data_IF_588550838842
#
_entry.id   IF_588550838842
#
_cell.length_a   1.000
_cell.length_b   1.000
_cell.length_c   1.000
_cell.angle_alpha   90.00
_cell.angle_beta   90.00
_cell.angle_gamma   90.00
#
_symmetry.space_group_name_H-M   'P 1'
#
loop_
_entity.id
_entity.type
_entity.pdbx_description
1 polymer ?
#
# COMPACT_ATOMS: atom_id res chain seq x y z
N UNK A 1 5.43 20.85 -26.25
CA UNK A 1 6.40 20.49 -25.48
C UNK A 1 5.96 21.04 -24.09
N UNK A 2 5.49 22.46 -24.23
CA UNK A 2 4.99 23.29 -23.33
C UNK A 2 3.66 23.42 -22.60
N UNK A 3 2.80 22.60 -23.42
CA UNK A 3 1.02 23.21 -23.17
C UNK A 3 0.52 21.99 -21.96
N UNK A 4 1.50 21.35 -21.79
CA UNK A 4 1.20 20.00 -20.36
C UNK A 4 1.38 20.53 -19.10
N UNK A 5 2.57 21.40 -18.75
CA UNK A 5 2.97 22.25 -17.74
C UNK A 5 1.90 23.10 -16.72
N UNK A 6 0.92 23.61 -17.72
CA UNK A 6 -0.20 24.03 -17.14
C UNK A 6 -1.28 23.87 -16.63
N UNK A 7 -1.43 22.21 -17.20
CA UNK A 7 -2.43 21.53 -17.35
C UNK A 7 -2.74 20.58 -15.84
N UNK A 8 -1.22 20.53 -15.37
CA UNK A 8 -0.87 19.57 -14.04
C UNK A 8 -0.92 20.04 -13.40
N UNK A 9 -1.35 21.52 -12.74
CA UNK A 9 -1.32 22.41 -11.25
C UNK A 9 -2.44 22.01 -10.29
N UNK A 10 -3.18 21.63 -10.91
CA UNK A 10 -4.77 21.49 -9.75
C UNK A 10 -4.57 20.17 -9.39
N UNK A 11 -5.49 20.71 -8.01
CA UNK A 11 -5.45 19.67 -6.96
C UNK A 11 -6.37 18.74 -7.11
N UNK A 12 -6.79 18.09 -8.54
CA UNK A 12 -7.95 17.32 -8.88
C UNK A 12 -7.29 15.93 -9.50
N UNK A 13 -6.21 16.03 -9.95
CA UNK A 13 -5.41 14.89 -10.95
C UNK A 13 -5.69 13.23 -10.04
N UNK A 14 -5.62 12.33 -11.17
CA UNK A 14 -5.27 10.80 -10.79
C UNK A 14 -4.15 10.47 -11.59
N UNK A 15 -3.25 10.21 -10.29
CA UNK A 15 -2.06 9.29 -10.81
C UNK A 15 -1.78 8.42 -12.15
N UNK A 16 -2.98 7.39 -11.89
CA UNK A 16 -3.54 6.64 -13.15
C UNK A 16 -3.20 6.76 -14.22
N UNK A 17 -3.49 8.05 -14.86
CA UNK A 17 -4.01 9.04 -16.19
C UNK A 17 -2.73 9.63 -16.50
N UNK A 18 -2.01 10.06 -15.54
CA UNK A 18 -0.05 10.19 -15.65
C UNK A 18 0.27 9.07 -16.10
N UNK A 19 -0.07 8.22 -15.77
CA UNK A 19 1.06 6.51 -15.82
C UNK A 19 0.37 6.42 -16.92
N UNK A 20 -0.69 6.45 -17.67
CA UNK A 20 -1.03 5.78 -18.69
C UNK A 20 -0.54 6.82 -20.35
N UNK A 21 -0.60 8.00 -19.66
CA UNK A 21 0.16 9.22 -20.64
C UNK A 21 1.75 8.88 -20.72
N UNK A 22 2.02 8.47 -19.43
CA UNK A 22 3.81 8.38 -20.35
C UNK A 22 3.87 6.77 -20.36
N UNK A 23 3.16 5.36 -20.42
CA UNK A 23 3.29 4.49 -21.22
C UNK A 23 3.03 5.00 -22.68
N UNK A 24 2.28 5.52 -22.90
CA UNK A 24 1.74 5.83 -24.60
C UNK A 24 3.12 6.76 -25.03
N UNK A 25 3.64 7.75 -24.29
CA UNK A 25 4.68 8.44 -24.87
C UNK A 25 5.73 8.24 -24.92
N UNK A 26 6.31 7.30 -23.86
CA UNK A 26 7.84 7.22 -23.59
C UNK A 26 8.01 5.22 -23.36
N UNK A 27 7.72 5.05 -24.30
CA UNK A 27 8.15 3.54 -24.12
C UNK A 27 9.08 2.88 -24.00
N UNK A 28 10.03 3.65 -23.97
CA UNK A 28 11.19 3.20 -23.56
C UNK A 28 11.48 3.05 -21.84
N UNK A 29 10.55 3.74 -21.47
CA UNK A 29 10.50 3.28 -19.73
C UNK A 29 8.97 1.81 -19.17
N UNK A 30 8.89 1.46 -20.37
CA UNK A 30 7.89 0.57 -20.12
C UNK A 30 8.20 -0.64 -18.84
N UNK A 31 9.14 -1.14 -18.88
CA UNK A 31 9.30 -2.06 -17.72
C UNK A 31 9.03 -1.47 -16.34
N UNK A 32 10.24 -0.08 -16.36
CA UNK A 32 9.82 0.78 -14.83
C UNK A 32 8.52 1.38 -14.80
N UNK A 33 7.23 1.09 -16.02
CA UNK A 33 6.41 1.97 -15.42
C UNK A 33 5.32 0.95 -15.10
N UNK A 34 5.47 -0.48 -15.77
CA UNK A 34 4.74 -1.84 -15.57
C UNK A 34 5.07 -2.27 -13.97
N UNK A 35 6.27 -1.89 -13.32
CA UNK A 35 6.60 -2.42 -11.88
C UNK A 35 6.32 -1.28 -10.94
N UNK A 36 6.13 -0.17 -11.54
CA UNK A 36 5.23 1.21 -10.31
C UNK A 36 3.96 0.62 -10.36
N UNK A 37 3.02 -0.07 -11.74
CA UNK A 37 1.84 -0.31 -11.72
C UNK A 37 1.69 -1.29 -10.82
N UNK A 38 2.52 -2.74 -10.99
CA UNK A 38 2.48 -3.71 -10.08
C UNK A 38 2.73 -3.21 -8.59
N UNK A 39 3.87 -2.56 -8.29
CA UNK A 39 3.76 -2.09 -6.56
C UNK A 39 2.50 -1.55 -6.53
N UNK A 40 2.25 -0.43 -6.99
CA UNK A 40 0.81 0.25 -6.77
C UNK A 40 -0.33 -0.47 -6.14
N UNK A 41 -0.58 -1.53 -7.24
CA UNK A 41 -2.07 -2.28 -7.07
C UNK A 41 -1.61 -3.04 -6.30
N UNK A 42 -0.19 -4.01 -5.15
CA UNK A 42 0.01 -4.41 -3.88
C UNK A 42 -0.26 -3.61 -3.26
N UNK A 43 0.74 -2.14 -3.21
CA UNK A 43 0.21 -1.74 -1.96
C UNK A 43 -1.27 -1.00 -1.58
N UNK A 44 -1.86 -0.75 -2.55
CA UNK A 44 -3.26 -0.57 -2.58
C UNK A 44 -4.09 -1.50 -1.65
N UNK A 45 -4.09 -2.42 -2.21
CA UNK A 45 -4.56 -3.56 -1.50
C UNK A 45 -3.83 -3.50 0.31
N UNK A 46 -2.76 -3.75 0.30
CA UNK A 46 -2.93 -3.45 1.71
C UNK A 46 -3.17 -2.01 2.49
N UNK A 47 -3.42 -0.86 1.93
CA UNK A 47 -3.58 -0.01 2.42
C UNK A 47 -5.09 -0.24 2.74
N UNK A 48 -5.95 -0.51 1.77
CA UNK A 48 -7.60 -1.05 1.95
C UNK A 48 -7.99 -1.35 2.63
N UNK A 49 -6.95 -2.68 3.06
CA UNK A 49 -7.23 -3.39 3.85
C UNK A 49 -7.00 -3.51 5.36
N UNK A 50 -5.58 -2.71 5.53
CA UNK A 50 -5.51 -1.80 6.83
C UNK A 50 -6.21 -0.76 7.06
N UNK A 51 -7.06 0.05 6.36
CA UNK A 51 -8.04 1.15 6.58
C UNK A 51 -9.29 0.69 7.11
N UNK A 52 -9.46 -0.69 6.56
CA UNK A 52 -11.16 -0.99 6.84
C UNK A 52 -11.09 -1.65 8.29
N UNK A 53 -9.04 -2.66 9.01
CA UNK A 53 -8.99 -3.12 9.84
C UNK A 53 -9.52 -1.80 11.09
N UNK A 54 -8.65 -0.82 11.00
CA UNK A 54 -8.69 0.66 11.48
C UNK A 54 -9.87 0.98 11.48
N UNK A 55 -10.94 0.83 10.67
CA UNK A 55 -12.27 1.60 10.85
C UNK A 55 -13.29 0.39 11.39
N UNK A 56 -12.86 -0.89 11.54
CA UNK A 56 -13.58 -1.44 12.40
C UNK A 56 -13.33 -1.89 13.96
N UNK A 57 -12.43 -1.33 14.11
CA UNK A 57 -11.64 -1.93 15.39
C UNK A 57 -11.62 -0.44 16.07
N UNK A 58 -12.01 0.63 15.47
CA UNK A 58 -12.19 1.94 16.28
C UNK A 58 -13.74 1.88 16.62
N UNK A 59 -14.39 1.02 16.23
CA UNK A 59 -16.60 0.88 16.51
C UNK A 59 -16.10 0.19 18.00
N UNK A 60 -14.83 -0.75 18.40
CA UNK A 60 -15.09 -0.87 20.01
C UNK A 60 -14.56 -0.16 20.81
N UNK A 61 -14.87 -0.49 21.76
CA UNK A 61 -14.44 0.51 23.26
C UNK A 61 -13.77 -0.45 24.10
N UNK A 62 -13.71 -0.55 25.20
CA UNK A 62 -12.68 -0.44 26.50
C UNK A 62 -12.07 -2.33 26.34
N UNK A 63 -13.09 -3.10 25.32
CA UNK A 63 -12.91 -4.18 25.37
C UNK A 63 -11.59 -4.71 24.37
N UNK A 64 -11.59 -3.61 23.44
CA UNK A 64 -10.65 -3.82 22.03
C UNK A 64 -11.32 -5.16 21.13
N UNK A 65 -10.74 -4.58 20.25
CA UNK A 65 -11.44 -5.67 18.78
C UNK A 65 -10.56 -7.07 18.56
N UNK A 66 -11.38 -7.98 18.04
CA UNK A 66 -11.02 -9.26 17.92
C UNK A 66 -10.35 -9.01 16.66
N UNK A 67 -9.10 -9.14 16.34
CA UNK A 67 -8.34 -8.70 15.12
C UNK A 67 -8.98 -10.00 13.72
N UNK A 68 -8.91 -11.40 14.03
CA UNK A 68 -9.62 -12.23 13.15
C UNK A 68 -11.04 -11.50 12.86
N UNK A 69 -11.71 -11.41 13.02
CA UNK A 69 -12.91 -10.87 13.45
C UNK A 69 -13.16 -10.27 12.11
N UNK A 70 -12.38 -9.27 11.29
CA UNK A 70 -12.64 -8.37 10.14
C UNK A 70 -12.67 -9.59 9.36
N UNK A 71 -11.99 -10.81 8.93
CA UNK A 71 -12.29 -11.48 8.10
C UNK A 71 -13.53 -11.77 7.84
N UNK A 72 -15.01 -11.42 8.88
CA UNK A 72 -16.24 -11.11 8.48
C UNK A 72 -16.55 -10.10 7.27
N UNK A 73 -15.93 -9.48 7.29
CA UNK A 73 -15.74 -7.93 6.39
C UNK A 73 -15.43 -8.12 4.36
N UNK A 74 -16.68 -8.28 3.76
CA UNK A 74 -16.92 -8.47 2.39
C UNK A 74 -15.73 -7.83 1.65
N UNK A 75 -15.33 -6.30 1.65
CA UNK A 75 -14.28 -5.47 1.43
C UNK A 75 -12.83 -5.58 2.33
N UNK A 76 -13.00 -6.00 3.32
CA UNK A 76 -11.53 -6.85 3.99
C UNK A 76 -10.93 -8.05 2.77
N UNK A 77 -12.14 -8.75 3.26
CA UNK A 77 -11.82 -10.18 2.10
C UNK A 77 -11.43 -9.57 0.86
N UNK A 78 -12.15 -8.63 0.04
CA UNK A 78 -11.51 -8.58 -1.31
C UNK A 78 -10.12 -7.92 -1.20
N UNK A 79 -9.80 -7.01 -0.10
CA UNK A 79 -8.53 -5.91 -0.29
C UNK A 79 -7.57 -7.51 -0.37
N UNK A 80 -7.51 -8.69 0.99
CA UNK A 80 -6.78 -9.08 0.39
C UNK A 80 -6.47 -10.29 -0.17
N UNK A 81 -7.93 -10.93 -1.17
CA UNK A 81 -7.84 -11.81 -1.86
C UNK A 81 -6.89 -11.77 -2.81
N UNK A 82 -5.82 -12.85 -3.23
CA UNK A 82 -5.31 -12.84 -4.07
C UNK A 82 -3.85 -11.86 -3.95
N UNK A 83 -3.56 -11.32 -2.51
CA UNK A 83 -2.60 -10.41 -2.05
C UNK A 83 -1.19 -10.96 -2.54
N UNK A 84 -1.05 -12.51 -1.99
CA UNK A 84 0.12 -13.04 -2.59
C UNK A 84 0.44 -13.61 -4.00
N UNK A 85 -0.51 -13.58 -5.05
CA UNK A 85 -0.36 -13.13 -6.41
C UNK A 85 0.15 -11.82 -6.49
N UNK A 86 -0.63 -10.87 -6.27
CA UNK A 86 0.01 -9.51 -6.58
C UNK A 86 1.58 -8.83 -5.73
N UNK A 87 1.89 -9.77 -4.78
CA UNK A 87 3.17 -9.83 -3.83
C UNK A 87 4.26 -10.22 -5.32
N UNK A 88 3.71 -11.40 -5.95
CA UNK A 88 4.50 -12.24 -6.52
C UNK A 88 4.61 -10.92 -7.86
N UNK A 89 3.47 -10.82 -8.42
CA UNK A 89 3.83 -9.74 -9.88
C UNK A 89 4.76 -8.49 -9.76
N UNK A 90 4.63 -7.60 -8.43
CA UNK A 90 5.08 -6.59 -8.15
C UNK A 90 6.65 -7.33 -8.29
N UNK A 91 7.22 -8.29 -7.21
CA UNK A 91 8.34 -8.82 -7.26
C UNK A 91 9.50 -9.17 -8.62
N UNK A 92 8.62 -9.63 -9.33
CA UNK A 92 8.70 -10.15 -10.72
C UNK A 92 8.88 -8.70 -11.27
N UNK A 93 8.25 -7.87 -11.53
CA UNK A 93 7.95 -6.86 -12.41
C UNK A 93 9.24 -5.46 -11.92
N UNK A 94 9.83 -5.87 -10.61
CA UNK A 94 10.74 -4.81 -9.72
C UNK A 94 12.18 -5.75 -10.30
N UNK A 95 11.92 -7.16 -10.63
CA UNK A 95 13.17 -7.54 -11.00
C UNK A 95 13.56 -7.17 -12.30
N UNK A 96 12.34 -6.90 -13.11
CA UNK A 96 12.96 -6.74 -14.63
C UNK A 96 13.64 -5.61 -15.11
N UNK A 97 13.40 -4.57 -13.88
CA UNK A 97 14.21 -3.39 -14.29
C UNK A 97 15.61 -3.73 -14.14
N UNK A 98 16.23 -3.52 -15.45
CA UNK A 98 17.95 -3.77 -15.73
C UNK A 98 18.62 -2.33 -15.00
N UNK A 99 17.79 -1.78 -15.17
CA UNK A 99 18.67 0.11 -14.31
C UNK A 99 19.28 0.12 -13.03
N UNK A 100 18.30 -0.64 -12.07
CA UNK A 100 18.84 -0.63 -10.92
C UNK A 100 19.42 -2.20 -10.09
N UNK A 101 19.36 -3.39 -10.66
CA UNK A 101 19.93 -4.64 -10.53
C UNK A 101 19.06 -5.23 -9.85
N UNK A 102 19.59 -6.17 -8.83
CA UNK A 102 18.81 -6.65 -7.62
C UNK A 102 18.55 -6.44 -6.52
N UNK A 103 18.93 -4.85 -6.37
CA UNK A 103 18.52 -4.40 -5.22
C UNK A 103 17.21 -4.04 -4.92
N UNK A 104 16.24 -3.73 -5.81
CA UNK A 104 14.97 -3.36 -5.61
C UNK A 104 14.02 -4.74 -5.48
N UNK A 105 13.95 -5.71 -6.14
CA UNK A 105 13.31 -6.79 -5.79
C UNK A 105 13.93 -7.04 -4.40
N UNK A 106 14.96 -7.02 -3.88
CA UNK A 106 15.07 -7.18 -2.64
C UNK A 106 14.53 -6.95 -1.55
N UNK A 107 14.89 -5.27 -1.85
CA UNK A 107 14.08 -4.51 -0.78
C UNK A 107 12.82 -4.43 -0.80
N UNK A 108 12.11 -4.98 -1.68
CA UNK A 108 10.74 -5.30 -1.79
C UNK A 108 10.60 -6.43 -1.09
N UNK A 109 11.16 -7.91 -0.73
CA UNK A 109 10.92 -8.48 -0.24
C UNK A 109 11.30 -8.44 1.65
N UNK A 110 12.12 -8.04 1.44
CA UNK A 110 12.68 -7.21 3.05
C UNK A 110 11.70 -6.67 3.69
N UNK A 111 10.89 -5.84 2.53
CA UNK A 111 9.82 -4.71 3.60
C UNK A 111 8.42 -5.96 3.41
N UNK A 112 8.15 -6.49 2.45
CA UNK A 112 6.90 -7.05 2.16
C UNK A 112 6.59 -8.53 2.29
N UNK A 113 7.87 -9.50 2.43
CA UNK A 113 7.91 -10.87 2.05
C UNK A 113 6.88 -11.64 3.14
N UNK A 114 6.52 -11.04 4.19
CA UNK A 114 5.23 -11.41 4.90
C UNK A 114 3.92 -12.16 4.27
N UNK A 115 3.58 -11.63 2.91
CA UNK A 115 2.88 -11.48 2.30
C UNK A 115 2.96 -12.76 0.49
N UNK A 116 3.95 -12.78 0.91
CA UNK A 116 4.45 -13.66 -0.44
C UNK A 116 4.00 -14.98 -0.31
N UNK A 117 3.18 -15.76 0.83
CA UNK A 117 2.51 -16.74 1.17
C UNK A 117 0.98 -16.89 1.22
N UNK A 118 0.34 -17.31 0.47
CA UNK A 118 -1.56 -17.70 0.55
C UNK A 118 -1.73 -17.51 2.24
N UNK A 119 -2.71 -16.50 2.43
CA UNK A 119 -2.96 -16.93 3.59
C UNK A 119 -4.35 -16.43 3.58
N UNK A 120 -5.69 -17.08 4.63
CA UNK A 120 -6.92 -16.95 4.62
C UNK A 120 -6.99 -15.34 5.45
N UNK A 121 -8.13 -14.54 5.05
CA UNK A 121 -8.10 -13.10 5.56
C UNK A 121 -7.75 -12.83 7.00
N UNK A 122 -8.42 -13.75 7.75
CA UNK A 122 -7.75 -13.83 9.42
C UNK A 122 -6.59 -13.82 9.81
N UNK A 123 -5.58 -14.63 9.34
CA UNK A 123 -4.21 -14.79 9.61
C UNK A 123 -3.83 -13.71 9.02
N UNK A 124 -4.49 -13.03 7.93
CA UNK A 124 -3.94 -11.77 6.91
C UNK A 124 -4.17 -10.39 7.85
N UNK A 125 -5.22 -10.42 8.48
CA UNK A 125 -5.11 -9.36 9.12
C UNK A 125 -4.83 -9.15 10.79
N UNK A 126 -3.67 -10.22 11.02
CA UNK A 126 -2.53 -10.53 12.32
C UNK A 126 -1.70 -10.23 11.67
N UNK A 127 -1.09 -10.66 10.16
CA UNK A 127 0.29 -10.30 10.11
C UNK A 127 0.36 -8.61 9.51
N UNK A 128 -1.18 -7.95 9.11
CA UNK A 128 -0.85 -6.69 8.83
C UNK A 128 -0.55 -5.96 10.10
N UNK A 129 -1.36 -6.82 11.40
CA UNK A 129 -1.16 -5.79 12.33
C UNK A 129 0.46 -5.77 12.34
N UNK A 130 0.94 -7.17 12.93
CA UNK A 130 2.84 -7.31 12.88
C UNK A 130 3.63 -6.46 11.74
N UNK A 131 3.00 -6.29 11.03
CA UNK A 131 3.64 -5.38 9.45
C UNK A 131 3.69 -4.10 9.85
N UNK A 132 2.51 -3.50 10.33
CA UNK A 132 2.38 -1.99 11.23
C UNK A 132 3.30 -1.55 12.24
N UNK A 133 3.41 -3.06 13.38
CA UNK A 133 4.27 -2.46 14.50
C UNK A 133 6.02 -2.75 13.76
N UNK A 134 6.28 -3.08 12.98
CA UNK A 134 7.34 -3.43 12.44
C UNK A 134 7.56 -1.66 11.65
N UNK A 135 6.87 -1.32 10.85
CA UNK A 135 6.93 -0.34 10.19
C UNK A 135 7.21 1.15 10.92
N UNK A 136 6.56 0.81 11.92
CA UNK A 136 6.43 2.20 12.88
C UNK A 136 7.78 1.93 13.91
N UNK A 137 7.89 1.01 14.16
CA UNK A 137 9.04 0.73 15.16
C UNK A 137 10.42 1.65 14.20
N UNK A 138 10.79 0.71 12.70
CA UNK A 138 11.43 1.35 11.63
C UNK A 138 11.66 2.97 11.62
N UNK A 139 10.72 3.87 12.05
CA UNK A 139 10.48 4.72 11.58
C UNK A 139 11.65 6.15 12.39
N UNK A 140 12.14 6.02 13.09
CA UNK A 140 13.10 6.56 14.11
C UNK A 140 13.84 6.17 14.95
N UNK A 141 15.04 6.48 14.89
CA UNK A 141 15.81 6.10 16.40
C UNK A 141 15.42 5.12 17.72
N UNK A 142 14.31 6.28 17.78
CA UNK A 142 13.46 5.29 19.54
C UNK A 142 12.19 4.70 19.30
N UNK A 143 12.00 4.56 17.74
CA UNK A 143 10.76 3.92 17.38
C UNK A 143 9.39 4.86 17.39
N UNK A 144 8.36 4.85 16.41
CA UNK A 144 7.27 5.37 16.52
C UNK A 144 6.25 4.42 17.39
N UNK A 145 5.38 4.54 17.91
CA UNK A 145 4.46 3.68 18.53
C UNK A 145 3.68 3.40 17.83
N UNK A 146 2.59 2.02 17.78
CA UNK A 146 1.96 1.41 16.94
C UNK A 146 0.24 2.31 17.15
N UNK A 147 -0.50 2.14 15.71
CA UNK A 147 -1.66 2.83 16.39
C UNK A 147 -2.61 2.43 17.24
N UNK A 148 -2.80 1.33 17.42
CA UNK A 148 -3.23 0.47 18.20
C UNK A 148 -2.22 0.16 19.43
N UNK A 149 -2.55 -0.63 20.57
CA UNK A 149 -1.94 -1.27 21.56
C UNK A 149 -2.98 -2.30 21.74
N UNK A 150 -1.53 -3.48 21.96
CA UNK A 150 -1.99 -5.10 22.28
C UNK A 150 -3.00 -5.41 23.33
N UNK A 151 -3.90 -5.81 22.95
CA UNK A 151 -4.58 -7.09 24.22
C UNK A 151 -4.35 -8.46 24.38
N UNK A 152 -3.32 -8.60 24.26
CA UNK A 152 -2.53 -10.37 23.71
C UNK A 152 -2.52 -9.89 22.93
N UNK A 153 -2.17 -11.89 22.49
CA UNK A 153 -2.10 -11.85 20.92
C UNK A 153 -2.95 -11.30 19.46
N UNK A 154 -4.09 -11.17 19.96
CA UNK A 154 -5.28 -11.24 18.98
C UNK A 154 -6.14 -10.15 18.32
N UNK A 155 -5.89 -9.53 19.87
CA UNK A 155 -6.80 -8.44 20.39
C UNK A 155 -6.38 -7.25 20.13
N UNK A 156 -6.51 -5.63 19.51
CA UNK A 156 -6.41 -4.63 19.80
C UNK A 156 -7.36 -3.88 20.06
N UNK A 157 -6.27 -2.72 20.18
CA UNK A 157 -7.01 -2.04 20.90
C UNK A 157 -6.61 -0.33 19.99
N UNK A 158 -7.53 0.02 19.05
CA UNK A 158 -6.97 1.24 18.78
C UNK A 158 -7.16 2.50 19.42
N UNK A 159 -6.00 3.42 19.07
CA UNK A 159 -5.62 4.47 20.28
C UNK A 159 -6.79 5.96 19.40
N UNK A 160 -7.22 6.33 20.01
CA UNK A 160 -8.12 7.65 20.20
C UNK A 160 -7.63 8.33 18.60
N UNK A 161 -6.44 9.06 18.57
CA UNK A 161 -6.03 9.53 17.40
C UNK A 161 -5.53 9.11 16.51
N UNK A 162 -5.96 7.82 16.01
CA UNK A 162 -5.99 6.75 15.13
C UNK A 162 -7.30 6.18 14.16
N UNK A 163 -7.84 6.86 15.38
CA UNK A 163 -9.67 6.25 15.03
C UNK A 163 -10.28 6.80 13.61
N UNK A 164 -10.67 6.34 12.66
CA UNK A 164 -11.10 7.22 11.66
C UNK A 164 -12.42 6.53 11.10
N UNK A 165 -13.20 7.58 10.35
CA UNK A 165 -14.42 6.53 9.41
C UNK A 165 -14.10 5.54 8.68
N UNK A 166 -15.02 4.56 8.61
CA UNK A 166 -14.36 3.63 7.24
C UNK A 166 -14.86 4.72 5.94
N UNK A 167 -14.18 4.01 4.90
CA UNK A 167 -13.93 5.05 3.64
C UNK A 167 -13.72 3.90 2.97
N UNK A 168 -14.34 3.87 1.42
CA UNK A 168 -14.68 2.83 0.23
C UNK A 168 -13.42 2.37 0.32
N UNK A 169 -13.84 1.26 -0.24
CA UNK A 169 -11.91 0.45 -0.73
C UNK A 169 -11.99 1.54 -2.27
N UNK A 170 -10.75 1.36 -2.44
CA UNK A 170 -10.21 2.44 -3.59
C UNK A 170 -9.19 1.35 -4.46
N UNK A 171 -9.45 -0.10 -4.87
CA UNK A 171 -8.97 -0.86 -5.49
C UNK A 171 -7.87 -0.67 -6.92
N UNK A 172 -8.49 0.34 -7.58
CA UNK A 172 -7.71 0.83 -9.12
C UNK A 172 -7.47 2.39 -8.80
N UNK A 173 -7.00 2.88 -7.61
CA UNK A 173 -6.56 3.79 -6.89
C UNK A 173 -5.22 3.81 -6.41
N UNK A 174 -4.28 4.47 -6.64
CA UNK A 174 -2.78 4.59 -6.16
C UNK A 174 -2.84 5.43 -4.97
N UNK A 175 -2.10 4.57 -4.31
CA UNK A 175 -1.70 5.55 -2.73
C UNK A 175 -0.96 6.27 -2.62
N UNK A 176 -2.22 7.95 -2.59
CA UNK A 176 -1.93 9.28 -2.97
C UNK A 176 -1.04 9.62 -1.94
N UNK A 177 -0.70 9.43 -0.61
CA UNK A 177 -0.70 10.10 0.41
C UNK A 177 1.34 9.91 0.52
N UNK A 178 2.32 9.75 -0.60
CA UNK A 178 3.55 9.79 -0.05
C UNK A 178 4.40 9.45 -1.59
N UNK A 179 3.71 9.15 -2.80
CA UNK A 179 4.35 9.62 -4.18
C UNK A 179 3.85 10.23 -5.55
N UNK A 180 3.34 10.88 -4.93
CA UNK A 180 2.82 11.93 -6.53
C UNK A 180 4.24 13.12 -6.66
N UNK A 181 4.60 13.38 -5.69
CA UNK A 181 6.08 13.48 -6.47
C UNK A 181 7.32 12.99 -7.20
N UNK A 182 7.47 12.18 -6.65
CA UNK A 182 8.28 11.18 -7.67
C UNK A 182 8.19 11.06 -9.29
N UNK A 183 6.81 10.71 -9.57
CA UNK A 183 6.13 10.87 -10.83
C UNK A 183 6.17 12.08 -11.66
N UNK A 184 5.68 12.73 -10.75
CA UNK A 184 5.91 14.55 -11.32
C UNK A 184 6.97 14.88 -11.17
N UNK A 185 7.88 14.39 -10.93
CA UNK A 185 9.55 14.77 -11.00
C UNK A 185 10.04 14.30 -12.21
N UNK A 186 9.84 12.83 -12.13
CA UNK A 186 10.40 11.90 -13.45
C UNK A 186 9.65 12.81 -15.02
N UNK A 187 8.48 12.81 -14.68
CA UNK A 187 7.93 13.65 -15.93
C UNK A 187 8.88 15.11 -16.05
N UNK A 188 8.74 15.87 -14.90
CA UNK A 188 9.64 17.30 -15.03
C UNK A 188 11.24 16.74 -15.90
N UNK A 189 11.93 15.53 -15.11
CA UNK A 189 13.04 15.24 -15.82
C UNK A 189 13.27 15.46 -17.18
N UNK A 190 11.88 14.13 -17.58
CA UNK A 190 12.02 14.24 -19.27
C UNK A 190 11.42 15.46 -20.42
N UNK A 191 10.83 16.49 -19.95
CA UNK A 191 10.78 17.71 -20.51
C UNK A 191 11.56 19.18 -21.05
#
# INVERSE_FOLDING_TARGET
MWELQDEFEDDGYEEEEVHHLLERRAPEYGSLLQAIRAYEAFARRLQDAFDILRSESARRDAQGYPVPEVARDEEFCQSVNGLHDRFTAAHHALADISLVGAALPHLFVERFGRFEVPMDAAACALVLCEHHEIVQRGKSAEGKRPWFDRIGRERIYMRHTYRVARREIQPDRYVHEYRSHPIRRFHKDLS
#
